data_IF_066948899676
#
_entry.id   IF_066948899676
#
_cell.length_a   1.000
_cell.length_b   1.000
_cell.length_c   1.000
_cell.angle_alpha   90.00
_cell.angle_beta   90.00
_cell.angle_gamma   90.00
#
_symmetry.space_group_name_H-M   'P 1'
#
loop_
_entity.id
_entity.type
_entity.pdbx_description
1 polymer ?
#
# COMPACT_ATOMS: atom_id res chain seq x y z
N UNK A 1 18.12 2.84 19.26
CA UNK A 1 16.13 2.81 18.69
C UNK A 1 16.13 2.82 16.97
N UNK A 2 15.16 2.46 17.16
CA UNK A 2 14.87 2.16 15.29
C UNK A 2 14.65 3.11 14.94
N UNK A 3 14.87 3.35 13.39
CA UNK A 3 14.41 3.72 12.59
C UNK A 3 12.91 3.90 12.05
N UNK A 4 12.04 5.10 12.19
CA UNK A 4 10.84 4.70 11.88
C UNK A 4 11.02 4.83 10.02
N UNK A 5 9.60 3.65 9.85
CA UNK A 5 9.40 3.72 8.49
C UNK A 5 8.20 4.66 8.08
N UNK A 6 8.25 5.39 7.22
CA UNK A 6 7.26 6.00 7.06
C UNK A 6 5.71 5.54 6.35
N UNK A 7 6.27 4.79 5.53
CA UNK A 7 5.62 3.40 4.68
C UNK A 7 4.62 2.81 5.94
N UNK A 8 4.97 2.09 6.61
CA UNK A 8 4.63 1.14 7.94
C UNK A 8 4.01 2.07 8.44
N UNK A 9 4.45 3.43 9.22
CA UNK A 9 3.23 3.76 10.15
C UNK A 9 2.18 4.70 9.47
N UNK A 10 2.21 4.91 8.08
CA UNK A 10 1.59 5.70 7.12
C UNK A 10 0.07 4.46 7.25
N UNK A 11 1.07 2.93 6.62
CA UNK A 11 -0.49 2.26 6.60
C UNK A 11 -1.12 1.55 8.32
N UNK A 12 -0.55 1.88 8.79
CA UNK A 12 -0.77 1.45 10.29
C UNK A 12 -2.02 2.49 10.65
N UNK A 13 -1.51 3.95 10.18
CA UNK A 13 -2.37 4.73 10.60
C UNK A 13 -3.75 4.91 9.72
N UNK A 14 -3.42 3.89 8.55
CA UNK A 14 -4.49 4.21 7.45
C UNK A 14 -5.51 2.93 8.27
N UNK A 15 -5.08 2.00 8.41
CA UNK A 15 -5.76 0.55 9.29
C UNK A 15 -6.75 1.34 10.53
N UNK A 16 -5.73 1.97 11.30
CA UNK A 16 -6.51 2.03 12.64
C UNK A 16 -7.73 3.50 12.44
N UNK A 17 -7.40 4.55 12.19
CA UNK A 17 -8.33 5.33 11.08
C UNK A 17 -9.81 4.28 10.89
N UNK A 18 -9.84 3.63 10.18
CA UNK A 18 -10.55 2.43 9.19
C UNK A 18 -10.88 1.81 10.49
N UNK A 19 -10.57 1.08 11.47
CA UNK A 19 -11.33 0.47 12.40
C UNK A 19 -11.63 1.28 13.47
N UNK A 20 -11.71 2.55 13.42
CA UNK A 20 -12.10 3.12 14.26
C UNK A 20 -13.36 3.77 13.81
N UNK A 21 -13.83 3.87 12.18
CA UNK A 21 -14.85 4.04 11.25
C UNK A 21 -14.65 5.85 11.07
N UNK A 22 -13.49 6.30 10.92
CA UNK A 22 -12.90 7.34 10.54
C UNK A 22 -13.49 7.83 8.91
N UNK A 23 -13.65 8.56 8.98
CA UNK A 23 -14.05 9.09 7.31
C UNK A 23 -12.67 9.72 6.67
N UNK A 24 -11.83 10.47 7.61
CA UNK A 24 -10.16 10.86 6.70
C UNK A 24 -9.19 10.42 7.60
N UNK A 25 -8.16 10.80 6.99
CA UNK A 25 -6.66 10.26 7.66
C UNK A 25 -5.51 11.02 6.57
N UNK A 26 -5.18 11.71 8.07
CA UNK A 26 -4.16 12.26 7.21
C UNK A 26 -2.81 11.55 7.64
N UNK A 27 -1.68 11.57 6.34
CA UNK A 27 -0.69 11.03 6.31
C UNK A 27 0.44 11.75 6.22
N UNK A 28 1.66 12.00 6.62
CA UNK A 28 2.42 12.51 6.61
C UNK A 28 4.03 11.84 6.69
N UNK A 29 5.50 12.02 5.84
CA UNK A 29 4.99 12.80 5.35
C UNK A 29 4.74 12.56 3.62
N UNK A 30 4.55 13.54 2.83
CA UNK A 30 3.71 12.82 1.54
C UNK A 30 4.65 12.64 0.54
N UNK A 31 5.63 11.19 0.95
CA UNK A 31 6.47 10.72 0.06
C UNK A 31 6.16 10.17 -1.29
N UNK A 32 6.82 10.29 -2.50
CA UNK A 32 6.78 9.83 -4.00
C UNK A 32 6.38 8.45 -3.59
N UNK A 33 6.90 7.70 -2.96
CA UNK A 33 6.18 6.25 -2.73
C UNK A 33 5.37 5.66 -2.23
N UNK A 34 4.75 6.70 -1.23
CA UNK A 34 3.72 7.04 -0.42
C UNK A 34 2.58 7.06 -1.29
N UNK A 35 2.79 8.09 -2.37
CA UNK A 35 1.50 8.17 -3.37
C UNK A 35 1.22 7.07 -4.32
N UNK A 36 2.21 6.58 -4.83
CA UNK A 36 2.51 5.92 -5.43
C UNK A 36 1.35 4.43 -5.27
N UNK A 37 1.46 4.23 -3.25
CA UNK A 37 0.85 3.26 -2.99
C UNK A 37 -0.86 3.52 -2.52
N UNK A 38 -0.64 4.67 -2.61
CA UNK A 38 -2.29 4.91 -2.27
C UNK A 38 -2.86 4.98 -3.51
N UNK A 39 -2.02 5.46 -4.67
CA UNK A 39 -3.16 5.75 -6.11
C UNK A 39 -3.31 3.70 -6.34
N UNK A 40 -2.30 2.76 -5.85
CA UNK A 40 -2.90 1.72 -6.08
C UNK A 40 -4.08 1.23 -5.27
N UNK A 41 -4.12 1.53 -3.90
CA UNK A 41 -5.34 1.27 -3.24
C UNK A 41 -6.58 2.09 -3.67
N UNK A 42 -6.20 3.16 -4.07
CA UNK A 42 -7.48 3.85 -4.51
C UNK A 42 -8.18 2.72 -6.05
N UNK A 43 -7.29 2.50 -7.28
CA UNK A 43 -7.67 1.73 -8.38
C UNK A 43 -8.33 0.80 -7.90
N UNK A 44 -7.87 0.03 -6.49
CA UNK A 44 -8.48 -1.26 -6.41
C UNK A 44 -9.78 -1.25 -5.47
N UNK A 45 -10.26 0.03 -4.98
CA UNK A 45 -10.94 0.09 -4.35
C UNK A 45 -11.12 0.04 -2.87
N UNK A 46 -9.79 0.49 -2.25
CA UNK A 46 -9.65 0.82 -0.89
C UNK A 46 -10.31 1.51 -0.42
N UNK A 47 -9.69 2.77 -0.91
CA UNK A 47 -9.59 3.96 -0.30
C UNK A 47 -10.70 5.08 -0.97
N UNK A 48 -11.06 6.19 -0.98
CA UNK A 48 -11.48 6.92 -2.00
C UNK A 48 -10.78 8.33 -2.43
N UNK A 49 -10.77 9.43 -2.77
CA UNK A 49 -10.30 10.04 -3.33
C UNK A 49 -9.00 10.28 -2.28
N UNK A 50 -7.26 10.75 -2.40
CA UNK A 50 -6.82 11.25 -1.59
C UNK A 50 -5.84 12.46 -2.21
N UNK A 51 -5.75 13.53 -1.58
CA UNK A 51 -5.04 15.05 -1.77
C UNK A 51 -3.55 14.97 -1.14
N UNK A 52 -2.86 15.93 -1.99
CA UNK A 52 -1.84 16.57 -1.82
C UNK A 52 -1.88 17.80 -0.82
N UNK A 53 -1.70 17.84 0.48
CA UNK A 53 -1.53 19.30 1.27
C UNK A 53 -0.04 19.68 1.21
N UNK A 54 0.01 21.29 0.93
CA UNK A 54 1.54 21.74 1.31
C UNK A 54 1.48 22.16 2.83
N UNK A 55 2.26 21.40 3.42
CA UNK A 55 2.46 21.71 5.07
C UNK A 55 3.39 23.06 5.12
N UNK A 56 4.40 23.28 4.46
CA UNK A 56 5.50 23.87 4.70
C UNK A 56 6.67 23.11 4.52
N UNK A 57 6.32 21.73 4.74
CA UNK A 57 7.80 20.99 4.92
C UNK A 57 7.67 20.34 3.59
N UNK A 58 7.59 18.94 4.16
CA UNK A 58 7.41 17.71 2.84
C UNK A 58 6.06 17.58 2.40
N UNK A 59 4.91 17.77 2.80
CA UNK A 59 3.50 17.77 2.37
C UNK A 59 2.87 16.38 3.19
N UNK A 60 1.46 16.33 3.36
CA UNK A 60 0.92 15.31 3.56
C UNK A 60 0.01 15.13 2.71
N UNK A 61 -0.68 13.73 3.02
CA UNK A 61 -1.76 13.20 2.27
C UNK A 61 -2.87 13.73 3.18
N UNK A 62 -4.04 14.02 2.40
CA UNK A 62 -5.66 13.67 3.19
C UNK A 62 -6.28 12.62 2.32
N UNK A 63 -6.23 11.68 2.62
CA UNK A 63 -6.93 10.34 2.35
C UNK A 63 -8.20 9.98 2.78
N UNK A 64 -9.46 10.03 2.02
CA UNK A 64 -11.03 9.57 2.38
C UNK A 64 -11.02 8.08 2.54
N UNK A 65 -11.56 7.90 3.61
CA UNK A 65 -11.84 6.41 3.79
C UNK A 65 -13.05 5.64 3.80
N UNK A 66 -13.46 5.12 3.00
CA UNK A 66 -14.99 4.04 2.51
C UNK A 66 -15.35 3.10 2.86
N UNK A 67 -14.31 2.80 4.40
CA UNK A 67 -14.86 1.34 5.03
C UNK A 67 -14.92 0.11 4.12
N UNK A 68 -13.44 -0.25 3.51
CA UNK A 68 -13.08 -1.11 2.74
C UNK A 68 -12.15 -2.01 2.73
N UNK A 69 -10.65 -1.17 3.85
CA UNK A 69 -9.62 -1.53 4.34
C UNK A 69 -10.09 -2.65 5.80
N UNK A 70 -10.33 -3.73 5.93
CA UNK A 70 -10.02 -4.70 6.52
C UNK A 70 -8.38 -5.16 7.28
N UNK A 71 -7.45 -5.16 6.89
CA UNK A 71 -6.19 -4.98 7.23
C UNK A 71 -5.45 -4.29 6.01
N UNK A 72 -3.99 -3.76 6.54
CA UNK A 72 -3.16 -3.35 5.52
C UNK A 72 -1.99 -2.90 6.06
N UNK A 73 -0.73 -3.66 5.74
CA UNK A 73 1.04 -3.48 6.50
C UNK A 73 1.81 -3.44 5.24
N UNK A 74 2.63 -2.69 6.17
CA UNK A 74 3.88 -2.87 5.03
C UNK A 74 5.02 -4.00 5.61
N UNK A 75 5.39 -4.28 4.38
CA UNK A 75 6.04 -6.12 4.23
C UNK A 75 7.33 -5.55 4.60
N UNK A 76 7.86 -6.49 5.51
CA UNK A 76 9.50 -5.94 6.45
C UNK A 76 10.09 -7.66 6.42
N UNK A 77 11.48 -7.96 6.13
CA UNK A 77 12.04 -7.37 4.68
C UNK A 77 11.46 -7.09 3.51
N UNK A 78 11.74 -6.26 2.01
CA UNK A 78 10.91 -6.11 0.53
C UNK A 78 11.45 -7.27 -0.06
N UNK A 79 11.20 -8.04 0.06
CA UNK A 79 11.46 -9.47 -0.50
C UNK A 79 11.55 -9.16 -1.84
N UNK A 80 12.54 -9.36 -2.87
CA UNK A 80 12.56 -9.56 -3.97
C UNK A 80 11.71 -11.06 -4.54
N UNK A 81 10.87 -10.74 -5.34
CA UNK A 81 10.08 -11.72 -6.31
C UNK A 81 10.02 -11.88 -7.67
N UNK A 82 10.67 -13.40 -7.88
CA UNK A 82 10.40 -13.35 -9.33
C UNK A 82 8.85 -13.39 -9.87
N UNK A 83 8.85 -13.17 -11.31
CA UNK A 83 8.02 -12.70 -12.05
C UNK A 83 6.57 -14.24 -11.72
N UNK A 84 7.22 -15.62 -11.62
CA UNK A 84 6.59 -16.58 -11.17
C UNK A 84 6.28 -16.94 -10.01
N UNK A 85 6.70 -16.33 -8.59
CA UNK A 85 7.21 -16.30 -7.58
C UNK A 85 5.86 -15.96 -6.69
N UNK A 86 4.98 -15.41 -7.45
CA UNK A 86 4.17 -14.30 -6.38
C UNK A 86 3.24 -14.89 -5.29
N UNK A 87 2.74 -16.37 -6.02
CA UNK A 87 1.56 -16.99 -5.38
C UNK A 87 2.42 -17.52 -4.26
N UNK A 88 3.28 -17.87 -4.22
CA UNK A 88 4.00 -17.89 -2.42
C UNK A 88 3.62 -17.10 -1.43
N UNK A 89 3.40 -15.47 -1.77
CA UNK A 89 3.70 -14.55 -1.05
C UNK A 89 1.81 -14.18 -0.92
N UNK A 90 1.31 -14.68 -1.68
CA UNK A 90 -0.24 -14.43 -1.71
C UNK A 90 -0.76 -15.18 -0.56
N UNK A 91 -0.12 -16.71 -0.41
CA UNK A 91 -0.55 -17.48 0.50
C UNK A 91 0.07 -17.03 1.89
N UNK A 92 0.99 -16.57 1.79
CA UNK A 92 1.64 -15.69 3.26
C UNK A 92 0.57 -14.53 4.03
N UNK A 93 -0.09 -13.76 2.90
CA UNK A 93 0.00 -12.27 3.32
C UNK A 93 -1.55 -12.13 3.29
N UNK A 94 -2.55 -12.95 2.14
CA UNK A 94 -3.90 -12.51 1.58
C UNK A 94 -4.54 -13.66 2.28
N UNK A 95 -5.97 -13.54 2.79
CA UNK A 95 -6.78 -14.55 2.76
C UNK A 95 -7.13 -15.22 1.58
N UNK A 96 -7.12 -14.83 0.89
CA UNK A 96 -6.89 -16.42 -0.45
C UNK A 96 -6.36 -15.15 -1.55
N UNK A 97 -6.15 -16.32 -2.55
CA UNK A 97 -6.01 -15.74 -3.69
C UNK A 97 -6.83 -14.65 -4.40
N UNK A 98 -7.64 -14.84 -4.08
CA UNK A 98 -8.78 -14.10 -5.00
C UNK A 98 -9.10 -12.49 -3.80
N UNK A 99 -8.65 -12.58 -3.08
CA UNK A 99 -9.09 -11.27 -1.98
C UNK A 99 -7.42 -10.70 -1.86
N UNK A 100 -7.65 -9.51 -2.23
CA UNK A 100 -6.82 -8.39 -1.34
C UNK A 100 -5.73 -8.18 -2.52
N UNK A 101 -4.42 -7.09 -1.99
CA UNK A 101 -3.91 -6.76 -3.40
C UNK A 101 -2.26 -6.78 -2.40
N UNK A 102 -1.17 -7.22 -3.10
CA UNK A 102 0.17 -6.87 -2.53
C UNK A 102 0.78 -5.93 -3.52
N UNK A 103 1.25 -5.15 -3.06
CA UNK A 103 2.07 -3.39 -3.98
C UNK A 103 3.15 -3.96 -3.95
N UNK A 104 4.01 -4.13 -4.87
CA UNK A 104 5.22 -4.24 -5.31
C UNK A 104 5.68 -3.24 -5.91
N UNK A 105 6.92 -2.65 -5.94
CA UNK A 105 8.21 -2.06 -6.57
C UNK A 105 8.77 -2.90 -8.05
N UNK A 106 8.18 -2.29 -9.31
CA UNK A 106 9.08 -2.97 -10.35
C UNK A 106 10.28 -2.27 -10.88
N UNK A 107 10.75 -2.67 -12.14
CA UNK A 107 11.70 -1.85 -13.12
C UNK A 107 10.55 -0.67 -13.62
N UNK A 108 9.08 -1.32 -13.58
CA UNK A 108 8.16 -0.80 -14.84
C UNK A 108 7.30 0.67 -13.37
N UNK A 109 7.74 0.37 -12.49
CA UNK A 109 7.31 1.32 -11.34
C UNK A 109 6.59 0.48 -10.27
N UNK A 110 5.94 1.43 -9.64
CA UNK A 110 4.84 0.13 -8.50
C UNK A 110 3.61 0.43 -9.18
N UNK A 111 3.47 -1.31 -8.92
CA UNK A 111 1.90 -1.58 -9.27
C UNK A 111 1.63 -3.38 -8.48
N UNK A 112 0.33 -3.61 -8.55
CA UNK A 112 -0.30 -4.73 -7.91
C UNK A 112 0.01 -5.63 -8.40
N UNK A 113 0.22 -6.73 -7.21
CA UNK A 113 1.09 -7.96 -7.74
C UNK A 113 0.26 -8.71 -9.39
N UNK A 114 -1.16 -9.05 -9.15
CA UNK A 114 -1.57 -9.20 -10.20
C UNK A 114 -1.47 -8.50 -11.63
N UNK A 115 -1.01 -6.97 -11.62
CA UNK A 115 -0.78 -6.21 -12.81
C UNK A 115 0.82 -6.89 -13.01
N UNK A 116 1.59 -7.45 -12.11
CA UNK A 116 2.52 -7.53 -12.39
C UNK A 116 3.05 -8.91 -12.87
N UNK A 117 1.88 -9.45 -12.63
CA UNK A 117 1.85 -11.00 -13.35
C UNK A 117 1.56 -10.52 -14.35
N UNK A 118 0.73 -10.07 -15.09
CA UNK A 118 0.25 -9.87 -16.87
C UNK A 118 0.97 -8.66 -17.22
N UNK A 119 2.03 -8.17 -16.75
CA UNK A 119 3.37 -8.00 -16.96
C UNK A 119 4.60 -8.78 -17.49
N UNK A 120 4.20 -10.06 -16.73
CA UNK A 120 5.80 -11.18 -16.72
C UNK A 120 6.82 -10.14 -15.95
N UNK A 121 6.54 -9.68 -15.18
CA UNK A 121 8.02 -8.42 -14.23
C UNK A 121 8.10 -9.47 -12.59
N UNK A 122 9.33 -9.41 -12.14
CA UNK A 122 9.15 -8.99 -10.67
C UNK A 122 9.52 -7.89 -10.22
N UNK A 123 9.84 -8.14 -8.95
CA UNK A 123 10.33 -6.72 -8.60
C UNK A 123 10.47 -7.15 -6.73
N UNK A 124 10.15 -5.82 -5.91
CA UNK A 124 10.20 -6.25 -4.29
C UNK A 124 8.56 -5.71 -3.99
N UNK A 125 8.35 -6.42 -3.14
CA UNK A 125 7.41 -6.25 -2.34
C UNK A 125 7.55 -5.02 -1.18
N UNK A 126 6.30 -4.48 -1.22
CA UNK A 126 6.18 -2.97 -0.22
C UNK A 126 5.26 -3.10 1.04
N UNK A 127 4.02 -3.68 0.66
CA UNK A 127 2.66 -3.79 1.64
C UNK A 127 1.17 -4.77 0.81
N UNK A 128 0.80 -5.35 1.38
CA UNK A 128 -0.70 -5.78 1.10
C UNK A 128 -1.78 -5.16 2.23
N UNK A 129 -2.76 -5.26 1.14
CA UNK A 129 -4.11 -4.37 1.51
C UNK A 129 -5.25 -5.81 1.53
N UNK A 130 -5.62 -5.80 2.37
CA UNK A 130 -7.54 -6.34 1.90
C UNK A 130 -8.53 -6.21 3.09
#
# INVERSE_FOLDING_TARGET
MGMTDPIADALTNLKNHENAAKNECIIRPASKLLKEILRIMQEKGYIGTYEFVDDGRQGIFKVHLIGKINDCRAIKPRYAVKKDEFEKYEKKYLPSYDVGTIIVTTPKGVVAHKDAKEMAVGGRLLAYVY
#
